data_IF_240416671050
#
_entry.id   IF_240416671050
#
_cell.length_a   1.000
_cell.length_b   1.000
_cell.length_c   1.000
_cell.angle_alpha   90.00
_cell.angle_beta   90.00
_cell.angle_gamma   90.00
#
_symmetry.space_group_name_H-M   'P 1'
#
loop_
_entity.id
_entity.type
_entity.pdbx_description
1 polymer ?
2 non-polymer ?
#
# COMPACT_ATOMS: atom_id res chain seq x y z
N UNK A 1 -4.34 17.39 -12.68
CA UNK A 1 -3.32 16.36 -13.05
C UNK A 1 -3.84 14.95 -12.73
N UNK A 2 -4.15 14.16 -13.76
CA UNK A 2 -4.69 12.83 -13.54
C UNK A 2 -3.74 11.67 -13.78
N UNK A 3 -2.45 11.96 -13.88
CA UNK A 3 -1.46 10.91 -14.10
C UNK A 3 -1.26 10.11 -12.82
N UNK A 4 -1.01 8.81 -12.97
CA UNK A 4 -0.80 7.94 -11.81
C UNK A 4 0.16 6.77 -12.08
N UNK A 5 0.81 6.32 -11.01
CA UNK A 5 1.71 5.17 -11.06
C UNK A 5 0.99 4.20 -10.14
N UNK A 6 0.86 2.94 -10.54
CA UNK A 6 0.15 2.01 -9.69
C UNK A 6 0.76 0.63 -9.48
N UNK A 7 0.36 0.03 -8.37
CA UNK A 7 0.79 -1.31 -7.98
C UNK A 7 -0.49 -2.00 -7.47
N UNK A 8 -1.00 -2.95 -8.25
CA UNK A 8 -2.24 -3.64 -7.93
C UNK A 8 -2.16 -5.08 -7.45
N UNK A 9 -2.98 -5.38 -6.46
CA UNK A 9 -3.07 -6.72 -5.93
C UNK A 9 -1.81 -7.28 -5.33
N UNK A 10 -1.03 -6.43 -4.67
CA UNK A 10 0.17 -6.92 -4.04
C UNK A 10 -0.35 -7.80 -2.92
N UNK A 11 0.28 -8.94 -2.68
CA UNK A 11 -0.19 -9.83 -1.64
C UNK A 11 0.94 -10.26 -0.73
N UNK A 12 0.69 -10.16 0.57
CA UNK A 12 1.69 -10.52 1.55
C UNK A 12 1.06 -11.38 2.65
N UNK A 13 1.85 -12.26 3.25
CA UNK A 13 1.32 -13.06 4.34
C UNK A 13 1.84 -12.41 5.61
N UNK A 14 0.92 -11.87 6.40
CA UNK A 14 1.28 -11.20 7.63
C UNK A 14 0.48 -11.68 8.83
N UNK A 15 0.76 -11.10 9.99
CA UNK A 15 0.09 -11.49 11.22
C UNK A 15 -0.63 -10.39 11.95
N UNK A 16 -0.94 -9.31 11.25
CA UNK A 16 -1.65 -8.21 11.86
C UNK A 16 -3.07 -8.64 12.21
N UNK A 17 -3.76 -7.79 12.96
CA UNK A 17 -5.11 -8.09 13.39
C UNK A 17 -5.22 -7.91 14.89
N UNK A 18 -6.39 -7.46 15.35
CA UNK A 18 -6.67 -7.20 16.77
C UNK A 18 -6.96 -8.44 17.63
N UNK A 19 -7.16 -9.57 16.97
CA UNK A 19 -7.45 -10.84 17.63
C UNK A 19 -6.16 -11.63 17.80
N UNK A 20 -5.94 -12.16 19.01
CA UNK A 20 -4.74 -12.95 19.29
C UNK A 20 -4.59 -14.12 18.34
N UNK A 21 -5.70 -14.77 18.00
CA UNK A 21 -5.67 -15.90 17.08
C UNK A 21 -5.18 -15.48 15.69
N UNK A 22 -5.53 -14.27 15.28
CA UNK A 22 -5.11 -13.73 13.99
C UNK A 22 -3.59 -13.60 13.92
N UNK A 23 -3.02 -12.97 14.94
CA UNK A 23 -1.58 -12.79 14.99
C UNK A 23 -0.84 -14.12 15.01
N UNK A 24 -1.44 -15.13 15.63
CA UNK A 24 -0.83 -16.45 15.72
C UNK A 24 -0.74 -17.16 14.38
N UNK A 25 -1.89 -17.30 13.73
CA UNK A 25 -2.03 -17.98 12.43
C UNK A 25 -1.63 -17.13 11.21
N UNK A 26 -2.08 -15.88 11.19
CA UNK A 26 -1.77 -14.97 10.10
C UNK A 26 -2.73 -15.10 8.94
N UNK A 27 -2.52 -14.31 7.89
CA UNK A 27 -3.37 -14.37 6.70
C UNK A 27 -2.76 -13.61 5.51
N UNK A 28 -3.44 -13.64 4.37
CA UNK A 28 -2.95 -12.92 3.21
C UNK A 28 -3.61 -11.53 3.17
N UNK A 29 -2.77 -10.52 3.01
CA UNK A 29 -3.21 -9.14 2.94
C UNK A 29 -2.98 -8.69 1.51
N UNK A 30 -4.03 -8.15 0.89
CA UNK A 30 -3.95 -7.65 -0.48
C UNK A 30 -3.81 -6.13 -0.45
N UNK A 31 -2.82 -5.61 -1.19
CA UNK A 31 -2.55 -4.17 -1.22
C UNK A 31 -2.46 -3.54 -2.61
N UNK A 32 -3.21 -2.45 -2.77
CA UNK A 32 -3.28 -1.66 -4.00
C UNK A 32 -2.75 -0.27 -3.69
N UNK A 33 -1.69 0.14 -4.36
CA UNK A 33 -1.13 1.47 -4.14
C UNK A 33 -1.14 2.30 -5.42
N UNK A 34 -1.75 3.48 -5.34
CA UNK A 34 -1.87 4.43 -6.45
C UNK A 34 -1.22 5.76 -6.07
N UNK A 35 -0.21 6.16 -6.83
CA UNK A 35 0.52 7.40 -6.58
C UNK A 35 0.25 8.50 -7.61
N UNK A 36 -0.07 9.71 -7.13
CA UNK A 36 -0.30 10.84 -8.03
C UNK A 36 1.07 11.41 -8.39
N UNK A 37 1.42 11.31 -9.66
CA UNK A 37 2.72 11.79 -10.08
C UNK A 37 2.60 12.33 -11.48
N UNK A 38 3.16 13.51 -11.71
CA UNK A 38 3.13 14.11 -13.03
C UNK A 38 4.18 13.36 -13.83
N UNK A 39 3.72 12.60 -14.83
CA UNK A 39 4.59 11.76 -15.65
C UNK A 39 5.00 12.30 -17.02
N UNK A 40 4.81 13.59 -17.24
CA UNK A 40 5.12 14.19 -18.55
C UNK A 40 6.61 14.35 -18.88
N UNK A 41 7.41 14.66 -17.88
CA UNK A 41 8.83 14.81 -18.13
C UNK A 41 9.37 13.42 -18.52
N UNK A 42 9.07 12.41 -17.71
CA UNK A 42 9.52 11.04 -17.97
C UNK A 42 9.04 10.57 -19.33
N UNK A 43 7.80 10.93 -19.67
CA UNK A 43 7.25 10.55 -20.95
C UNK A 43 8.04 11.22 -22.07
N UNK A 44 8.46 12.45 -21.82
CA UNK A 44 9.23 13.19 -22.80
C UNK A 44 10.64 12.61 -22.87
N UNK A 45 11.32 12.59 -21.73
CA UNK A 45 12.69 12.09 -21.66
C UNK A 45 12.89 10.58 -21.81
N UNK A 46 12.05 9.78 -21.15
CA UNK A 46 12.17 8.33 -21.20
C UNK A 46 13.28 7.91 -20.21
N UNK A 47 13.68 8.84 -19.35
CA UNK A 47 14.72 8.59 -18.35
C UNK A 47 14.05 8.14 -17.07
N UNK A 48 14.44 6.97 -16.59
CA UNK A 48 13.87 6.41 -15.37
C UNK A 48 14.04 7.35 -14.17
N UNK A 49 15.04 8.21 -14.23
CA UNK A 49 15.31 9.15 -13.15
C UNK A 49 14.29 10.29 -13.04
N UNK A 50 13.37 10.37 -14.00
CA UNK A 50 12.37 11.44 -13.99
C UNK A 50 11.00 10.96 -13.52
N UNK A 51 10.98 9.79 -12.88
CA UNK A 51 9.74 9.22 -12.40
C UNK A 51 10.05 8.38 -11.17
N UNK A 52 8.98 7.82 -10.58
CA UNK A 52 9.14 6.98 -9.41
C UNK A 52 9.13 5.55 -9.89
N UNK A 53 10.20 4.85 -9.46
CA UNK A 53 10.49 3.46 -9.73
C UNK A 53 9.51 2.56 -8.96
N UNK A 54 8.60 1.88 -9.68
CA UNK A 54 7.60 1.03 -9.03
C UNK A 54 8.26 -0.01 -8.09
N UNK A 55 9.35 -0.58 -8.57
CA UNK A 55 10.06 -1.56 -7.79
C UNK A 55 10.40 -1.14 -6.37
N UNK A 56 10.94 0.07 -6.22
CA UNK A 56 11.31 0.61 -4.92
C UNK A 56 10.07 0.81 -4.07
N UNK A 57 8.96 1.16 -4.71
CA UNK A 57 7.73 1.36 -3.95
C UNK A 57 7.25 0.04 -3.36
N UNK A 58 7.36 -1.03 -4.15
CA UNK A 58 6.94 -2.37 -3.74
C UNK A 58 7.78 -2.85 -2.56
N UNK A 59 9.04 -2.43 -2.53
CA UNK A 59 9.94 -2.83 -1.45
C UNK A 59 9.54 -2.15 -0.14
N UNK A 60 9.02 -0.93 -0.23
CA UNK A 60 8.59 -0.18 0.95
C UNK A 60 7.30 -0.78 1.50
N UNK A 61 6.36 -1.06 0.60
CA UNK A 61 5.11 -1.65 1.02
C UNK A 61 5.39 -3.00 1.67
N UNK A 62 6.24 -3.78 1.00
CA UNK A 62 6.61 -5.10 1.48
C UNK A 62 7.17 -5.08 2.89
N UNK A 63 8.16 -4.22 3.13
CA UNK A 63 8.80 -4.11 4.44
C UNK A 63 7.83 -3.79 5.56
N UNK A 64 6.74 -3.10 5.22
CA UNK A 64 5.74 -2.77 6.23
C UNK A 64 4.70 -3.87 6.37
N UNK A 65 4.37 -4.52 5.26
CA UNK A 65 3.36 -5.57 5.28
C UNK A 65 3.89 -6.88 5.87
N UNK A 66 5.18 -7.11 5.69
CA UNK A 66 5.83 -8.32 6.19
C UNK A 66 6.70 -8.09 7.44
N UNK A 67 6.53 -6.93 8.07
CA UNK A 67 7.30 -6.61 9.27
C UNK A 67 6.45 -6.82 10.51
N UNK A 68 6.74 -6.06 11.57
CA UNK A 68 6.01 -6.16 12.84
C UNK A 68 4.47 -6.13 12.76
N UNK A 69 3.84 -7.13 13.37
CA UNK A 69 2.39 -7.24 13.37
C UNK A 69 1.73 -6.13 14.19
N UNK A 70 0.72 -5.50 13.61
CA UNK A 70 -0.02 -4.43 14.26
C UNK A 70 -1.48 -4.87 14.35
N UNK A 71 -2.32 -4.02 14.91
CA UNK A 71 -3.72 -4.38 15.05
C UNK A 71 -4.55 -4.00 13.84
N UNK A 72 -4.49 -2.73 13.46
CA UNK A 72 -5.30 -2.24 12.37
C UNK A 72 -4.70 -2.17 10.97
N UNK A 73 -5.60 -2.24 9.99
CA UNK A 73 -5.23 -2.15 8.59
C UNK A 73 -4.97 -0.67 8.37
N UNK A 74 -5.66 0.15 9.16
CA UNK A 74 -5.57 1.62 9.14
C UNK A 74 -4.16 2.06 9.52
N UNK A 75 -3.56 1.31 10.44
CA UNK A 75 -2.22 1.59 10.91
C UNK A 75 -1.18 1.21 9.87
N UNK A 76 -1.46 0.12 9.16
CA UNK A 76 -0.57 -0.36 8.11
C UNK A 76 -0.60 0.52 6.85
N UNK A 77 -1.78 1.03 6.51
CA UNK A 77 -1.91 1.87 5.34
C UNK A 77 -1.32 3.25 5.63
N UNK A 78 -1.43 3.69 6.88
CA UNK A 78 -0.93 4.99 7.31
C UNK A 78 0.59 5.03 7.34
N UNK A 79 1.21 3.88 7.59
CA UNK A 79 2.66 3.79 7.61
C UNK A 79 3.20 3.70 6.19
N UNK A 80 2.43 3.08 5.30
CA UNK A 80 2.85 2.95 3.90
C UNK A 80 2.72 4.29 3.19
N UNK A 81 1.57 4.92 3.36
CA UNK A 81 1.33 6.22 2.74
C UNK A 81 2.41 7.19 3.20
N UNK A 82 2.62 7.24 4.51
CA UNK A 82 3.62 8.11 5.11
C UNK A 82 5.04 7.81 4.64
N UNK A 83 5.35 6.53 4.48
CA UNK A 83 6.67 6.10 4.04
C UNK A 83 6.96 6.45 2.57
N UNK A 84 5.92 6.36 1.74
CA UNK A 84 6.06 6.67 0.32
C UNK A 84 6.10 8.17 0.08
N UNK A 85 5.27 8.91 0.81
CA UNK A 85 5.22 10.36 0.67
C UNK A 85 6.54 10.98 1.11
N UNK A 86 7.14 10.35 2.12
CA UNK A 86 8.39 10.78 2.73
C UNK A 86 9.63 10.66 1.88
N UNK A 87 9.70 9.59 1.11
CA UNK A 87 10.87 9.38 0.30
C UNK A 87 10.71 9.92 -1.10
N UNK A 88 9.48 10.16 -1.53
CA UNK A 88 9.29 10.69 -2.87
C UNK A 88 8.55 12.03 -2.90
N UNK A 89 9.25 13.04 -3.40
CA UNK A 89 8.71 14.39 -3.51
C UNK A 89 7.86 14.51 -4.75
N UNK A 90 8.12 13.66 -5.74
CA UNK A 90 7.36 13.68 -6.97
C UNK A 90 5.93 13.15 -6.79
N UNK A 91 5.72 12.40 -5.70
CA UNK A 91 4.41 11.83 -5.38
C UNK A 91 3.59 12.91 -4.71
N UNK A 92 2.62 13.48 -5.41
CA UNK A 92 1.81 14.54 -4.83
C UNK A 92 0.80 14.04 -3.82
N UNK A 93 0.39 12.79 -3.96
CA UNK A 93 -0.59 12.18 -3.06
C UNK A 93 -0.58 10.65 -3.20
N UNK A 94 -0.73 9.95 -2.08
CA UNK A 94 -0.71 8.48 -2.06
C UNK A 94 -2.00 7.82 -1.55
N UNK A 95 -2.51 6.88 -2.34
CA UNK A 95 -3.71 6.14 -2.01
C UNK A 95 -3.37 4.69 -1.66
N UNK A 96 -3.76 4.26 -0.46
CA UNK A 96 -3.48 2.89 -0.04
C UNK A 96 -4.73 2.10 0.33
N UNK A 97 -4.91 0.97 -0.35
CA UNK A 97 -6.04 0.10 -0.12
C UNK A 97 -5.58 -1.25 0.38
N UNK A 98 -6.07 -1.64 1.55
CA UNK A 98 -5.70 -2.93 2.09
C UNK A 98 -6.95 -3.74 2.23
N UNK A 99 -6.85 -4.99 1.85
CA UNK A 99 -7.98 -5.88 1.85
C UNK A 99 -7.67 -7.20 2.53
N UNK A 100 -8.57 -7.62 3.41
CA UNK A 100 -8.46 -8.89 4.13
C UNK A 100 -9.54 -9.76 3.48
N UNK A 101 -9.18 -10.47 2.44
CA UNK A 101 -10.15 -11.30 1.78
C UNK A 101 -10.66 -12.43 2.66
N UNK A 102 -9.91 -12.76 3.71
CA UNK A 102 -10.31 -13.86 4.60
C UNK A 102 -10.19 -13.60 6.10
N UNK A 103 -10.88 -12.58 6.60
CA UNK A 103 -10.81 -12.28 8.02
C UNK A 103 -11.61 -13.29 8.85
N UNK A 104 -11.49 -13.23 10.19
CA UNK A 104 -12.22 -14.15 11.07
C UNK A 104 -13.71 -13.85 11.18
N UNK A 105 -14.34 -13.54 10.05
CA UNK A 105 -15.78 -13.21 10.01
C UNK A 105 -16.60 -14.36 9.41
N UNK A 106 -17.46 -14.98 10.22
CA UNK A 106 -18.31 -16.09 9.78
C UNK A 106 -19.27 -15.64 8.69
N UNK A 107 -18.90 -15.90 7.45
CA UNK A 107 -19.77 -15.50 6.36
C UNK A 107 -19.17 -15.66 4.97
N UNK A 108 -19.99 -15.30 3.98
CA UNK A 108 -19.61 -15.37 2.58
C UNK A 108 -19.54 -13.95 2.03
N UNK A 109 -18.32 -13.52 1.69
CA UNK A 109 -18.02 -12.19 1.14
C UNK A 109 -16.71 -12.31 0.38
N UNK A 110 -16.43 -11.33 -0.47
CA UNK A 110 -15.20 -11.34 -1.25
C UNK A 110 -14.03 -10.76 -0.45
N UNK A 111 -14.34 -9.95 0.55
CA UNK A 111 -13.31 -9.34 1.36
C UNK A 111 -13.78 -8.09 2.08
N UNK A 112 -12.97 -7.64 3.04
CA UNK A 112 -13.27 -6.44 3.81
C UNK A 112 -11.97 -5.64 3.87
N UNK A 113 -12.08 -4.33 4.02
CA UNK A 113 -10.87 -3.54 4.08
C UNK A 113 -11.11 -2.06 4.26
N UNK A 114 -10.03 -1.32 4.05
CA UNK A 114 -10.05 0.12 4.19
C UNK A 114 -9.22 0.73 3.07
N UNK A 115 -9.46 2.01 2.82
CA UNK A 115 -8.71 2.72 1.81
C UNK A 115 -8.48 4.13 2.32
N UNK A 116 -7.24 4.61 2.21
CA UNK A 116 -6.93 5.95 2.64
C UNK A 116 -6.22 6.71 1.53
N UNK A 117 -6.37 8.02 1.55
CA UNK A 117 -5.72 8.87 0.57
C UNK A 117 -5.00 9.92 1.40
N UNK A 118 -3.71 10.11 1.11
CA UNK A 118 -2.88 11.05 1.85
C UNK A 118 -2.05 11.94 0.93
N UNK A 119 -2.28 13.25 0.99
CA UNK A 119 -1.52 14.15 0.14
C UNK A 119 -0.12 14.32 0.74
N UNK A 120 0.88 14.49 -0.11
CA UNK A 120 2.27 14.65 0.33
C UNK A 120 2.47 16.11 0.73
N UNK A 121 2.87 16.36 1.97
CA UNK A 121 3.09 17.73 2.44
C UNK A 121 4.52 18.21 2.25
X LIG B 1 -11.93 -1.49 10.63
X LIG B 1 -11.22 -2.47 11.12
X LIG B 1 -9.89 -2.67 10.88
X LIG B 1 -9.15 -3.71 11.39
X LIG B 1 -7.96 -3.86 11.17
X LIG B 1 -9.83 -4.71 12.28
X LIG B 1 -9.16 -5.92 12.90
X LIG B 1 -9.89 -6.75 13.70
X LIG B 1 -11.36 -6.49 13.98
X LIG B 1 -11.93 -5.32 13.38
X LIG B 1 -11.13 -4.48 12.52
X LIG B 1 -11.84 -3.35 11.93
X LIG B 1 -9.44 -7.99 14.52
X LIG B 1 -8.45 -7.67 15.45
X LIG B 1 -9.47 -9.39 13.86
X LIG B 1 -10.15 -9.34 12.63
X LIG B 1 -10.27 -10.36 14.76
X LIG B 1 -10.28 -11.70 14.34
#
# INVERSE_FOLDING_TARGET
MQDTIFLKGMRFYGYHGALSAENEIGQIFKVDVTLKVDLSEAGRTDNVIDTVHYGEVFEEVKSIMEGKAVNLLEHLAERIANRINSQYNRVMETKVRITKENPPIPGHYDGVGIEIVRENK
NPR N1 C2 N3 C4 O5 C6 N7 C8 C9 N10 C11 N12 C13 O14 C15 O16 C17 O18
#
